data_IF_796039803910
#
_entry.id   IF_796039803910
#
_cell.length_a   1.000
_cell.length_b   1.000
_cell.length_c   1.000
_cell.angle_alpha   90.00
_cell.angle_beta   90.00
_cell.angle_gamma   90.00
#
_symmetry.space_group_name_H-M   'P 1'
#
loop_
_entity.id
_entity.type
_entity.pdbx_description
1 polymer ?
#
# COMPACT_ATOMS: atom_id res chain seq x y z
N UNK A 1 -12.90 10.89 -15.27
CA UNK A 1 -11.86 10.55 -16.00
C UNK A 1 -11.03 11.98 -16.66
N UNK A 2 -11.11 13.31 -16.07
CA UNK A 2 -10.95 14.45 -16.51
C UNK A 2 -9.25 15.20 -16.07
N UNK A 3 -8.58 14.17 -14.94
CA UNK A 3 -7.44 14.68 -14.61
C UNK A 3 -6.29 15.43 -15.48
N UNK A 4 -6.06 14.55 -16.44
CA UNK A 4 -4.94 15.06 -17.27
C UNK A 4 -5.49 16.23 -18.27
N UNK A 5 -6.62 16.25 -18.54
CA UNK A 5 -7.03 17.46 -19.62
C UNK A 5 -7.15 18.90 -18.77
N UNK A 6 -7.69 18.63 -17.53
CA UNK A 6 -7.54 19.91 -16.23
C UNK A 6 -6.01 20.10 -15.79
N UNK A 7 -5.71 19.27 -15.98
CA UNK A 7 -3.72 19.84 -15.56
C UNK A 7 -3.27 20.19 -16.88
N UNK A 8 -3.49 20.10 -17.84
CA UNK A 8 -3.45 20.49 -19.10
C UNK A 8 -3.79 21.84 -19.30
N UNK A 9 -4.98 22.16 -18.98
CA UNK A 9 -5.59 23.83 -18.90
C UNK A 9 -4.90 24.41 -18.00
N UNK A 10 -4.71 24.27 -16.94
CA UNK A 10 -4.10 24.66 -15.94
C UNK A 10 -2.43 25.28 -16.08
N UNK A 11 -1.93 24.20 -16.76
CA UNK A 11 -0.19 24.50 -16.60
C UNK A 11 -0.43 25.50 -18.75
N UNK A 12 -1.22 25.34 -19.25
CA UNK A 12 -1.21 26.10 -19.84
C UNK A 12 -1.55 27.30 -19.56
N UNK A 13 -2.71 27.69 -18.89
CA UNK A 13 -2.65 29.76 -17.93
C UNK A 13 -1.35 29.73 -17.11
N UNK A 14 -0.10 29.00 -16.71
CA UNK A 14 0.78 29.66 -16.34
C UNK A 14 1.57 29.64 -17.39
N UNK A 15 1.78 28.29 -18.46
CA UNK A 15 2.70 28.53 -19.37
C UNK A 15 2.93 29.77 -20.33
N UNK A 16 1.14 30.71 -20.12
CA UNK A 16 1.00 31.76 -20.79
C UNK A 16 1.71 33.11 -20.04
N UNK A 17 1.75 32.74 -18.70
CA UNK A 17 2.42 34.17 -17.89
C UNK A 17 4.33 33.65 -18.01
N UNK A 18 4.54 32.91 -17.85
CA UNK A 18 5.79 32.23 -17.80
C UNK A 18 6.71 32.73 -19.07
N UNK A 19 5.16 33.04 -20.14
CA UNK A 19 6.66 33.04 -21.60
C UNK A 19 7.09 31.69 -22.61
N UNK A 20 6.32 31.00 -21.73
CA UNK A 20 6.47 29.18 -21.79
C UNK A 20 5.54 29.32 -23.49
N UNK A 21 6.08 28.82 -24.64
CA UNK A 21 5.23 28.04 -25.77
C UNK A 21 5.73 26.81 -26.32
N UNK A 22 5.99 25.62 -25.04
CA UNK A 22 6.27 24.16 -25.69
C UNK A 22 4.77 23.15 -25.42
N UNK A 23 4.20 22.80 -26.61
CA UNK A 23 2.80 21.97 -26.72
C UNK A 23 2.93 21.48 -25.60
N UNK A 24 2.01 20.93 -25.12
CA UNK A 24 1.92 20.08 -23.76
C UNK A 24 1.94 18.28 -24.66
N UNK A 25 2.22 17.50 -24.18
CA UNK A 25 2.83 15.98 -24.46
C UNK A 25 1.95 15.26 -23.38
N UNK A 26 1.13 15.21 -22.78
CA UNK A 26 0.85 14.77 -21.13
C UNK A 26 0.07 13.62 -21.99
N UNK A 27 -0.72 13.89 -23.23
CA UNK A 27 -1.82 12.61 -23.93
C UNK A 27 -1.00 11.16 -24.11
N UNK A 28 0.21 11.56 -24.81
CA UNK A 28 0.99 10.72 -25.02
C UNK A 28 2.11 10.06 -24.13
N UNK A 29 2.63 11.03 -23.77
CA UNK A 29 3.32 10.19 -22.84
C UNK A 29 2.92 9.39 -21.32
N UNK A 30 3.55 7.80 -21.40
CA UNK A 30 3.10 6.72 -21.02
C UNK A 30 3.56 7.24 -19.52
N UNK A 31 2.77 6.80 -18.16
CA UNK A 31 3.18 7.33 -16.92
C UNK A 31 3.85 6.26 -16.64
N UNK A 32 5.02 6.43 -15.35
CA UNK A 32 5.96 5.62 -14.99
C UNK A 32 4.91 4.51 -14.12
N UNK A 33 5.51 2.71 -14.46
CA UNK A 33 5.10 1.46 -14.34
C UNK A 33 4.26 1.29 -15.89
N UNK A 34 4.04 2.14 -16.83
CA UNK A 34 3.22 1.97 -18.10
C UNK A 34 4.13 1.78 -19.52
N UNK A 35 5.16 1.69 -19.36
CA UNK A 35 6.30 1.85 -20.65
C UNK A 35 6.23 0.67 -21.48
N UNK A 36 5.98 -0.74 -20.29
CA UNK A 36 5.82 -2.01 -21.50
C UNK A 36 4.36 -2.99 -20.98
N UNK A 37 4.05 -3.30 -21.77
CA UNK A 37 2.95 -3.90 -21.75
C UNK A 37 2.92 -5.30 -20.37
N UNK A 38 1.84 -5.18 -20.10
CA UNK A 38 1.88 -6.20 -18.71
C UNK A 38 2.30 -7.36 -19.02
N UNK A 39 2.15 -8.18 -20.41
CA UNK A 39 2.39 -9.28 -20.29
C UNK A 39 4.14 -9.87 -21.11
N UNK A 40 4.75 -8.78 -20.98
CA UNK A 40 6.10 -8.55 -21.43
C UNK A 40 6.94 -8.72 -19.95
N UNK A 41 6.06 -8.21 -19.11
CA UNK A 41 6.84 -7.37 -17.82
C UNK A 41 6.43 -9.17 -16.64
N UNK A 42 5.25 -9.80 -16.83
CA UNK A 42 4.94 -11.16 -16.26
C UNK A 42 5.92 -12.03 -16.78
N UNK A 43 6.70 -12.00 -18.15
CA UNK A 43 7.55 -13.05 -18.28
C UNK A 43 9.38 -13.04 -18.24
N UNK A 44 9.47 -11.58 -17.34
CA UNK A 44 10.70 -11.10 -16.68
C UNK A 44 10.58 -11.77 -15.15
N UNK A 45 9.92 -11.44 -14.52
CA UNK A 45 9.77 -12.42 -13.03
C UNK A 45 9.17 -13.39 -12.75
N UNK A 46 9.83 -14.60 -13.29
CA UNK A 46 9.57 -15.82 -13.55
C UNK A 46 9.32 -16.57 -12.32
N UNK A 47 10.13 -16.27 -11.37
CA UNK A 47 10.52 -16.64 -10.44
C UNK A 47 9.71 -16.43 -8.82
N UNK A 48 8.68 -16.09 -9.18
CA UNK A 48 7.61 -15.64 -8.06
C UNK A 48 6.21 -16.70 -8.53
N UNK A 49 5.94 -17.32 -7.56
CA UNK A 49 4.16 -17.62 -7.47
C UNK A 49 3.14 -17.12 -8.22
N UNK A 50 2.47 -17.35 -9.54
CA UNK A 50 1.42 -16.82 -10.46
C UNK A 50 0.76 -15.54 -9.32
N UNK A 51 0.38 -16.12 -8.24
CA UNK A 51 -0.55 -14.88 -7.62
C UNK A 51 0.15 -13.84 -7.08
N UNK A 52 1.70 -13.82 -6.69
CA UNK A 52 2.17 -13.10 -6.42
C UNK A 52 3.05 -12.05 -7.36
N UNK A 53 3.56 -12.38 -8.70
CA UNK A 53 3.35 -11.97 -9.53
C UNK A 53 2.27 -11.23 -9.86
N UNK A 54 1.57 -11.52 -10.46
CA UNK A 54 0.20 -10.91 -11.09
C UNK A 54 0.03 -9.97 -10.35
N UNK A 55 -0.26 -10.12 -9.07
CA UNK A 55 -0.37 -8.38 -7.96
C UNK A 55 1.02 -7.36 -7.99
N UNK A 56 2.48 -7.93 -8.07
CA UNK A 56 3.08 -6.70 -8.51
C UNK A 56 3.13 -6.52 -9.96
N UNK A 57 2.78 -7.05 -10.81
CA UNK A 57 2.90 -6.79 -11.82
C UNK A 57 1.71 -5.84 -12.08
N UNK A 58 0.63 -6.18 -11.38
CA UNK A 58 -0.69 -5.11 -11.46
C UNK A 58 -0.44 -3.94 -10.22
N UNK A 59 0.22 -4.07 -9.72
CA UNK A 59 0.50 -2.73 -8.85
C UNK A 59 1.65 -1.50 -9.36
N UNK A 60 2.80 -2.55 -9.68
CA UNK A 60 3.67 -1.47 -10.25
C UNK A 60 4.03 -1.57 -11.64
N UNK A 61 3.61 -2.44 -12.37
CA UNK A 61 3.86 -2.51 -13.78
C UNK A 61 4.92 -2.76 -14.15
N UNK A 62 5.68 -2.02 -15.50
CA UNK A 62 7.08 -3.08 -15.64
C UNK A 62 7.97 -2.29 -14.58
N UNK A 63 7.78 -1.22 -13.62
CA UNK A 63 8.76 -1.27 -12.76
C UNK A 63 8.67 -2.01 -11.53
N UNK A 64 7.97 -3.45 -12.10
CA UNK A 64 8.10 -4.47 -10.94
C UNK A 64 9.45 -5.16 -10.66
N UNK A 65 10.53 -5.06 -9.46
CA UNK A 65 11.76 -5.25 -9.42
C UNK A 65 11.81 -6.89 -9.78
N UNK A 66 12.75 -7.33 -10.72
CA UNK A 66 12.97 -8.76 -10.64
C UNK A 66 14.00 -9.00 -9.23
N UNK A 67 14.34 -8.49 -8.64
CA UNK A 67 15.10 -9.12 -7.14
C UNK A 67 13.49 -9.52 -5.96
N UNK A 68 12.24 -9.09 -6.34
CA UNK A 68 11.74 -10.19 -5.41
C UNK A 68 11.53 -11.45 -5.18
N UNK A 69 12.35 -11.76 -6.23
CA UNK A 69 12.08 -13.01 -5.98
C UNK A 69 13.56 -13.74 -5.44
N UNK A 70 14.14 -12.82 -4.86
CA UNK A 70 15.67 -13.35 -5.03
C UNK A 70 15.18 -13.27 -3.21
N UNK A 71 16.03 -14.40 -2.54
CA UNK A 71 16.00 -14.65 -1.51
C UNK A 71 15.07 -15.71 -0.80
N UNK A 72 14.56 -15.40 0.86
CA UNK A 72 13.98 -16.01 1.47
C UNK A 72 12.77 -14.89 1.70
N UNK A 73 13.80 -14.17 2.08
CA UNK A 73 13.01 -13.06 3.21
C UNK A 73 12.57 -12.35 2.31
N UNK A 74 12.51 -11.83 0.91
CA UNK A 74 12.01 -10.60 -0.29
C UNK A 74 10.35 -12.01 -0.65
N UNK A 75 10.60 -13.05 -0.67
CA UNK A 75 9.50 -14.01 -0.85
C UNK A 75 8.41 -13.89 0.34
N UNK A 76 8.99 -14.17 1.28
CA UNK A 76 7.93 -14.29 2.44
C UNK A 76 6.88 -13.22 2.49
N UNK A 77 5.47 -13.77 2.86
CA UNK A 77 4.26 -12.98 2.54
C UNK A 77 3.82 -12.07 3.95
N UNK A 78 3.79 -11.19 3.56
CA UNK A 78 3.43 -9.96 4.33
C UNK A 78 1.77 -9.94 4.36
N UNK A 79 1.06 -9.80 3.02
CA UNK A 79 -0.51 -10.09 3.03
C UNK A 79 -0.82 -11.17 2.13
N UNK A 80 -1.78 -11.82 2.61
CA UNK A 80 -2.12 -13.33 2.15
C UNK A 80 -3.30 -13.02 0.75
N UNK A 81 -4.10 -12.30 1.23
CA UNK A 81 -5.36 -11.24 0.59
C UNK A 81 -5.04 -10.64 -0.69
N UNK A 82 -3.82 -9.83 -0.39
CA UNK A 82 -3.39 -8.61 -1.67
C UNK A 82 -2.31 -9.62 -2.40
N UNK A 83 -1.64 -10.43 -1.60
CA UNK A 83 -0.48 -11.08 -2.77
C UNK A 83 0.91 -10.06 -2.33
N UNK A 84 0.75 -9.56 -0.64
CA UNK A 84 2.15 -8.19 -0.94
C UNK A 84 3.40 -9.52 -0.06
N UNK A 85 4.23 -9.45 -0.78
CA UNK A 85 5.64 -9.82 -0.07
C UNK A 85 6.67 -9.25 0.69
N UNK A 86 7.29 -9.22 1.57
CA UNK A 86 8.30 -8.44 2.53
C UNK A 86 9.47 -7.41 1.29
N UNK A 87 9.45 -8.47 0.26
CA UNK A 87 10.55 -7.63 -1.06
C UNK A 87 9.62 -6.17 -1.78
N UNK A 88 8.64 -6.39 -1.31
CA UNK A 88 7.53 -5.53 -2.21
C UNK A 88 6.84 -4.59 -0.94
N UNK A 89 7.60 -4.51 0.23
CA UNK A 89 7.19 -3.62 1.38
C UNK A 89 8.80 -3.08 1.11
N UNK A 90 9.87 -3.24 1.11
CA UNK A 90 11.21 -2.91 0.46
C UNK A 90 11.01 -2.01 -0.22
N UNK A 91 10.54 -2.54 -1.65
CA UNK A 91 10.50 -2.13 -2.85
C UNK A 91 9.90 -0.38 -2.88
N UNK A 92 8.83 -0.88 -2.10
CA UNK A 92 7.61 0.45 -1.84
C UNK A 92 8.60 1.29 -0.77
N UNK A 93 9.40 1.30 0.10
CA UNK A 93 9.88 2.21 1.03
C UNK A 93 11.46 2.60 0.35
N UNK A 94 11.88 2.32 -0.51
CA UNK A 94 12.96 2.80 -1.32
C UNK A 94 12.61 3.74 -2.19
N UNK A 95 11.57 3.29 -3.12
CA UNK A 95 11.18 4.26 -4.32
C UNK A 95 10.00 4.45 -4.61
N UNK A 96 8.86 4.45 -3.25
CA UNK A 96 7.44 4.52 -3.79
C UNK A 96 7.23 5.89 -2.53
N UNK A 97 8.38 6.19 -2.03
CA UNK A 97 8.50 7.38 -0.66
C UNK A 97 7.17 6.85 0.08
N UNK A 98 7.11 5.69 1.01
CA UNK A 98 6.43 5.16 1.62
C UNK A 98 7.25 5.70 3.21
N UNK A 99 6.60 6.33 4.01
CA UNK A 99 7.36 6.54 5.26
C UNK A 99 5.86 6.40 6.44
N UNK A 100 4.97 5.73 6.00
CA UNK A 100 3.81 5.06 7.52
C UNK A 100 3.44 3.61 6.95
N UNK A 101 2.85 3.20 7.63
CA UNK A 101 1.77 2.15 7.31
C UNK A 101 0.48 2.33 6.44
N UNK A 102 0.08 3.76 6.42
CA UNK A 102 -0.95 4.26 5.33
C UNK A 102 -0.63 4.28 4.33
N UNK A 103 0.61 4.96 4.08
CA UNK A 103 1.15 5.21 2.64
C UNK A 103 1.36 3.60 2.08
N UNK A 104 1.82 3.10 3.03
CA UNK A 104 2.19 1.86 2.36
C UNK A 104 1.01 0.66 1.99
N UNK A 105 -0.58 0.85 2.82
CA UNK A 105 -1.51 0.96 2.35
C UNK A 105 -1.68 1.35 0.87
N UNK A 106 -1.72 2.30 0.88
CA UNK A 106 -2.07 3.18 -0.57
C UNK A 106 -1.21 2.77 -1.73
N UNK A 107 -0.18 2.67 -1.73
CA UNK A 107 0.79 1.76 -2.76
C UNK A 107 0.94 -0.11 -3.13
N UNK A 108 1.05 -0.78 -1.78
CA UNK A 108 0.77 -2.07 -1.76
C UNK A 108 -0.84 -2.61 -1.76
N UNK A 109 -1.52 -1.77 -1.24
CA UNK A 109 -2.95 -2.58 -0.76
C UNK A 109 -2.60 -2.96 0.31
N UNK A 110 -1.67 -3.37 1.00
CA UNK A 110 -1.58 -3.91 2.47
C UNK A 110 -2.65 -3.61 3.27
N UNK A 111 -3.83 -4.57 3.74
CA UNK A 111 -4.76 -4.30 5.22
C UNK A 111 -5.80 -3.66 3.69
N UNK A 112 -6.42 -3.88 2.28
CA UNK A 112 -7.24 -3.99 1.77
C UNK A 112 -8.29 -5.17 1.61
N UNK A 113 -7.54 -6.15 1.39
CA UNK A 113 -7.85 -7.40 1.58
C UNK A 113 -9.37 -7.93 2.54
N UNK A 114 -10.06 -9.27 2.34
CA UNK A 114 -10.88 -9.46 3.04
C UNK A 114 -10.78 -9.42 4.53
N UNK A 115 -9.75 -9.62 5.27
CA UNK A 115 -9.34 -9.60 6.67
C UNK A 115 -8.90 -8.27 6.86
N UNK A 116 -9.15 -7.24 6.16
CA UNK A 116 -8.91 -6.18 6.28
C UNK A 116 -8.10 -4.96 7.17
N UNK A 117 -6.78 -5.84 7.26
CA UNK A 117 -5.75 -5.49 8.04
C UNK A 117 -5.47 -6.64 9.25
N UNK A 118 -6.13 -7.05 9.99
CA UNK A 118 -5.94 -8.29 10.57
C UNK A 118 -4.96 -9.12 11.08
N UNK A 119 -4.20 -9.61 10.11
CA UNK A 119 -3.33 -10.23 9.59
C UNK A 119 -1.91 -9.51 9.55
N UNK A 120 -1.60 -8.91 8.49
CA UNK A 120 -1.13 -8.10 7.69
C UNK A 120 -0.58 -6.49 8.42
N UNK A 121 -1.11 -6.20 9.19
CA UNK A 121 -0.81 -4.65 9.58
C UNK A 121 0.30 -5.08 10.73
N UNK A 122 0.18 -5.83 11.68
CA UNK A 122 1.25 -6.14 12.58
C UNK A 122 2.78 -6.22 11.77
N UNK A 123 2.69 -7.17 11.12
CA UNK A 123 3.94 -7.84 10.18
C UNK A 123 4.54 -6.36 9.48
N UNK A 124 3.39 -5.72 8.66
CA UNK A 124 3.99 -4.58 7.89
C UNK A 124 4.58 -3.44 8.91
N UNK A 125 3.55 -3.02 10.07
CA UNK A 125 4.55 -1.99 10.49
C UNK A 125 5.61 -2.42 11.33
N UNK A 126 5.95 -3.49 11.94
CA UNK A 126 7.06 -4.47 12.14
C UNK A 126 8.32 -4.23 10.76
N UNK A 127 7.79 -4.54 9.67
CA UNK A 127 8.63 -4.23 8.46
C UNK A 127 9.18 -2.56 8.26
N UNK A 128 8.41 -1.72 8.37
CA UNK A 128 8.72 -0.37 8.86
C UNK A 128 10.00 0.37 9.44
N UNK A 129 9.13 -0.76 10.75
CA UNK A 129 10.41 -0.76 11.78
C UNK A 129 12.05 -1.02 11.38
N UNK A 130 12.12 -2.10 10.62
CA UNK A 130 13.13 -3.02 10.32
C UNK A 130 14.20 -2.32 8.98
N UNK A 131 13.05 -1.13 8.43
CA UNK A 131 13.61 -0.82 7.21
C UNK A 131 13.67 0.87 7.75
N UNK A 132 13.63 1.35 8.93
CA UNK A 132 14.24 2.23 9.45
C UNK A 132 13.60 3.34 9.22
N UNK A 133 12.11 3.13 9.11
CA UNK A 133 10.64 4.45 8.39
C UNK A 133 10.03 4.66 9.41
N UNK A 134 10.05 3.56 10.47
CA UNK A 134 9.31 4.18 12.04
C UNK A 134 10.20 3.40 13.07
N UNK A 135 10.09 4.27 14.33
CA UNK A 135 10.63 3.83 15.47
C UNK A 135 9.67 2.68 15.76
N UNK A 136 10.11 2.06 16.86
CA UNK A 136 9.33 1.53 17.54
C UNK A 136 8.23 1.82 18.21
N UNK A 137 8.13 2.92 18.77
CA UNK A 137 6.66 3.73 19.32
C UNK A 137 6.29 4.39 18.21
N UNK A 138 6.54 4.46 17.07
CA UNK A 138 5.53 5.09 15.93
C UNK A 138 5.00 3.57 15.35
N UNK A 139 5.85 3.03 15.13
CA UNK A 139 4.72 1.83 14.90
C UNK A 139 3.61 0.85 15.57
N UNK A 140 3.70 1.21 16.97
CA UNK A 140 2.38 0.66 17.71
C UNK A 140 1.51 1.62 17.44
N UNK A 141 1.70 3.28 17.29
CA UNK A 141 0.73 3.89 17.49
C UNK A 141 0.42 4.02 15.91
N UNK A 142 1.13 4.00 14.62
CA UNK A 142 0.66 3.67 13.50
C UNK A 142 -0.18 2.84 13.05
N UNK A 143 -0.12 1.32 13.80
CA UNK A 143 -0.43 0.37 13.86
C UNK A 143 -1.99 0.27 14.59
N UNK A 144 -2.12 1.41 15.78
CA UNK A 144 -3.18 1.42 16.52
C UNK A 144 -4.10 2.50 15.47
N UNK A 145 -4.31 3.22 15.10
CA UNK A 145 -4.37 4.09 14.43
C UNK A 145 -4.75 3.50 13.02
N UNK A 146 -4.25 2.64 12.07
CA UNK A 146 -4.69 1.96 11.26
C UNK A 146 -5.59 1.04 11.71
N UNK A 147 -5.86 0.59 12.31
CA UNK A 147 -6.74 -0.66 12.86
C UNK A 147 -8.14 0.24 13.31
N UNK A 148 -8.28 1.35 13.89
CA UNK A 148 -9.33 2.50 14.47
C UNK A 148 -9.97 2.91 13.32
N UNK A 149 -9.11 3.19 12.39
CA UNK A 149 -9.40 3.82 10.98
C UNK A 149 -10.31 3.00 10.15
N UNK A 150 -10.21 1.66 10.07
CA UNK A 150 -10.83 0.89 9.71
C UNK A 150 -12.37 0.34 10.46
N UNK A 151 -12.32 0.29 11.70
CA UNK A 151 -13.31 0.23 12.52
C UNK A 151 -14.07 1.50 12.60
N UNK A 152 -14.05 3.01 11.99
CA UNK A 152 -14.88 3.14 11.87
C UNK A 152 -15.85 3.08 10.40
N UNK A 153 -15.70 2.32 9.81
CA UNK A 153 -15.99 2.04 8.74
C UNK A 153 -16.67 0.65 8.79
N UNK A 154 -16.66 0.11 9.93
CA UNK A 154 -17.13 -1.31 10.17
C UNK A 154 -18.44 -1.10 11.27
N UNK A 155 -17.90 -0.24 12.59
CA UNK A 155 -19.18 0.01 12.93
C UNK A 155 -20.54 0.35 12.77
N UNK A 156 -20.65 1.08 11.69
CA UNK A 156 -22.15 1.18 11.35
C UNK A 156 -22.64 -0.04 11.14
N UNK A 157 -22.37 -1.29 10.87
CA UNK A 157 -22.62 -2.87 10.59
C UNK A 157 -21.93 -3.84 11.35
N UNK A 158 -21.75 -3.55 12.62
CA UNK A 158 -21.32 -4.01 13.53
C UNK A 158 -21.87 -5.34 14.47
N UNK A 159 -22.58 -6.07 13.25
CA UNK A 159 -23.59 -6.98 13.61
C UNK A 159 -23.34 -8.32 12.84
N UNK A 160 -23.56 -9.24 13.96
CA UNK A 160 -23.54 -11.04 12.92
C UNK A 160 -21.94 -11.11 13.40
N UNK A 161 -21.92 -11.37 12.10
CA UNK A 161 -20.42 -12.10 11.72
C UNK A 161 -19.15 -11.00 11.43
N UNK A 162 -19.70 -9.85 11.48
CA UNK A 162 -18.81 -8.54 11.25
C UNK A 162 -18.99 -7.98 12.72
N UNK A 163 -19.54 -8.13 13.65
CA UNK A 163 -19.09 -7.59 15.10
C UNK A 163 -18.10 -8.71 15.32
N UNK A 164 -18.14 -10.08 15.29
CA UNK A 164 -17.21 -11.32 15.74
C UNK A 164 -15.67 -11.11 14.93
N UNK A 165 -15.87 -10.68 13.71
CA UNK A 165 -14.46 -10.50 13.23
C UNK A 165 -13.77 -9.36 13.27
N UNK A 166 -14.81 -8.60 14.40
CA UNK A 166 -14.21 -6.93 14.91
C UNK A 166 -13.63 -7.31 16.33
N UNK A 167 -13.88 -8.00 17.00
CA UNK A 167 -14.10 -8.33 18.34
C UNK A 167 -12.85 -9.84 18.23
N UNK A 168 -12.82 -10.40 17.34
CA UNK A 168 -11.75 -11.20 17.07
C UNK A 168 -10.34 -10.13 16.64
N UNK A 169 -10.24 -9.07 15.77
CA UNK A 169 -9.51 -8.36 15.31
C UNK A 169 -8.69 -7.44 16.57
N UNK A 170 -9.95 -7.83 17.64
CA UNK A 170 -9.37 -6.68 18.69
C UNK A 170 -8.71 -7.37 19.82
N UNK A 171 -9.28 -8.67 20.02
CA UNK A 171 -8.56 -9.88 20.80
C UNK A 171 -7.23 -10.21 20.22
N UNK A 172 -6.94 -10.27 19.29
CA UNK A 172 -5.61 -10.57 18.77
C UNK A 172 -4.79 -9.43 19.08
N UNK A 173 -5.00 -8.15 18.60
CA UNK A 173 -4.04 -6.97 19.02
C UNK A 173 -4.40 -6.52 20.27
N UNK A 174 -5.05 -6.72 21.14
CA UNK A 174 -4.85 -6.12 22.18
C UNK A 174 -4.11 -7.00 23.50
N UNK A 175 -4.00 -8.92 23.12
CA UNK A 175 -3.07 -9.55 23.62
C UNK A 175 -1.89 -9.43 22.68
N UNK A 176 -1.80 -9.39 21.53
CA UNK A 176 -0.15 -9.35 20.87
C UNK A 176 0.63 -7.79 21.56
N UNK A 177 0.08 -7.00 21.47
CA UNK A 177 0.52 -5.70 20.97
C UNK A 177 0.24 -4.74 22.44
N UNK A 178 -0.69 -5.91 23.37
CA UNK A 178 -1.31 -4.26 24.10
C UNK A 178 -2.11 -2.96 23.98
N UNK A 179 -2.51 -3.16 22.51
CA UNK A 179 -2.83 -1.74 22.37
C UNK A 179 -4.29 -1.11 23.25
N UNK A 180 -3.89 -0.15 24.09
CA UNK A 180 -4.75 0.26 24.17
C UNK A 180 -6.54 0.65 23.44
N UNK A 181 -7.42 0.69 24.11
CA UNK A 181 -8.81 0.70 24.01
C UNK A 181 -8.82 2.85 23.29
N UNK A 182 -9.03 3.09 22.15
CA UNK A 182 -9.73 4.07 21.73
C UNK A 182 -9.50 5.09 21.88
N UNK A 183 -8.55 6.25 21.10
CA UNK A 183 -8.49 7.68 21.89
C UNK A 183 -9.36 8.61 21.96
N UNK A 184 -9.67 9.05 23.59
CA UNK A 184 -10.40 9.81 24.46
C UNK A 184 -11.52 10.50 23.63
N UNK A 185 -10.76 11.10 22.33
CA UNK A 185 -11.61 12.25 21.82
C UNK A 185 -12.54 11.43 20.97
N UNK A 186 -13.44 10.69 20.86
CA UNK A 186 -14.11 9.58 20.10
C UNK A 186 -15.72 9.76 20.56
N UNK A 187 -15.89 10.86 21.67
CA UNK A 187 -17.27 11.16 22.10
C UNK A 187 -17.56 12.43 21.94
#
# INVERSE_FOLDING_TARGET
MTYRLMAEWATDAVCRKLGNTRPCTTADLALPGSQEPAEVTLRKVISLPAPLRGSAVYRHGDRTPAWLSEGRLHRSLVCECEAVTAGEVQYAVENLNVNSLLDLRRRTRVGMGTCQGELCACRAAGLLQRFNVTTSAQSIEQLSTFLNERWKGVQPIAWGDALRESEFTRWVYQGLCGLEKEQKDAL
#
